data_IF_739103011126
#
_entry.id   IF_739103011126
#
_cell.length_a   1.000
_cell.length_b   1.000
_cell.length_c   1.000
_cell.angle_alpha   90.00
_cell.angle_beta   90.00
_cell.angle_gamma   90.00
#
_symmetry.space_group_name_H-M   'P 1'
#
loop_
_entity.id
_entity.type
_entity.pdbx_description
1 polymer ?
#
# COMPACT_ATOMS: atom_id res chain seq x y z
N UNK A 1 -16.50 6.52 -1.55
CA UNK A 1 -16.07 7.12 0.16
C UNK A 1 -14.87 8.04 -0.33
N UNK A 2 -14.66 9.34 -0.73
CA UNK A 2 -13.52 9.78 -0.57
C UNK A 2 -12.70 9.90 0.34
N UNK A 3 -11.57 9.30 -0.06
CA UNK A 3 -10.18 9.82 1.85
C UNK A 3 -8.84 10.71 0.80
N UNK A 4 -8.51 11.55 1.72
CA UNK A 4 -7.22 12.44 1.19
C UNK A 4 -6.15 12.16 2.02
N UNK A 5 -4.79 11.42 1.59
CA UNK A 5 -3.71 11.39 2.31
C UNK A 5 -2.15 11.99 2.19
N UNK A 6 -1.97 12.83 3.44
CA UNK A 6 -1.07 13.18 2.91
C UNK A 6 0.59 12.06 3.08
N UNK A 7 1.18 12.63 2.07
CA UNK A 7 2.43 11.69 1.86
C UNK A 7 3.75 12.08 1.38
N UNK A 8 4.93 12.01 2.26
CA UNK A 8 6.01 12.39 1.51
C UNK A 8 6.18 12.29 0.47
N UNK A 9 6.72 13.47 -0.68
CA UNK A 9 6.87 13.44 -2.32
C UNK A 9 7.46 12.63 -3.11
N UNK A 10 8.85 12.18 -2.37
CA UNK A 10 9.68 11.04 -2.54
C UNK A 10 9.08 9.77 -2.67
N UNK A 11 8.08 8.94 -1.19
CA UNK A 11 7.02 8.25 -1.33
C UNK A 11 6.25 7.65 -2.77
N UNK A 12 5.79 9.03 -3.03
CA UNK A 12 4.59 9.35 -3.97
C UNK A 12 4.76 9.27 -5.26
N UNK A 13 6.10 9.40 -5.57
CA UNK A 13 6.88 9.47 -6.87
C UNK A 13 6.97 7.67 -7.00
N UNK A 14 8.11 7.21 -5.73
CA UNK A 14 7.89 5.84 -5.77
C UNK A 14 6.99 4.93 -6.29
N UNK A 15 5.91 5.19 -5.65
CA UNK A 15 4.18 4.38 -5.26
C UNK A 15 3.87 4.29 -7.11
N UNK A 16 4.01 5.75 -7.72
CA UNK A 16 3.99 6.13 -8.85
C UNK A 16 4.46 5.38 -9.92
N UNK A 17 5.60 5.04 -9.55
CA UNK A 17 6.71 4.06 -10.44
C UNK A 17 6.07 2.70 -10.47
N UNK A 18 6.15 2.21 -8.98
CA UNK A 18 5.62 0.42 -8.91
C UNK A 18 4.29 0.93 -9.49
N UNK A 19 3.26 1.44 -9.24
CA UNK A 19 1.71 1.26 -10.29
C UNK A 19 2.10 1.32 -11.68
N UNK A 20 2.51 2.26 -12.06
CA UNK A 20 2.94 2.29 -13.44
C UNK A 20 3.32 0.70 -14.30
N UNK A 21 4.66 0.03 -13.37
CA UNK A 21 5.15 -1.35 -13.86
C UNK A 21 4.30 -2.25 -13.49
N UNK A 22 3.39 -2.03 -12.16
CA UNK A 22 2.40 -3.45 -12.56
C UNK A 22 0.81 -2.61 -12.94
N UNK A 23 0.83 -2.27 -13.90
CA UNK A 23 0.02 -2.17 -14.73
C UNK A 23 -1.63 -1.26 -13.85
N UNK A 24 -1.02 -0.82 -12.82
CA UNK A 24 -2.18 -0.38 -11.61
C UNK A 24 -2.57 1.12 -11.34
N UNK A 25 -3.52 1.81 -11.33
CA UNK A 25 -3.78 2.90 -10.72
C UNK A 25 -3.30 3.41 -9.45
N UNK A 26 -2.92 4.48 -9.15
CA UNK A 26 -1.99 5.10 -8.01
C UNK A 26 -2.86 4.37 -6.42
N UNK A 27 -4.17 4.64 -6.71
CA UNK A 27 -5.26 4.10 -5.30
C UNK A 27 -4.98 2.94 -5.46
N UNK A 28 -5.01 2.29 -6.73
CA UNK A 28 -5.01 0.40 -6.51
C UNK A 28 -3.23 0.36 -5.81
N UNK A 29 -2.60 0.47 -6.42
CA UNK A 29 -1.40 0.23 -5.51
C UNK A 29 -1.27 0.15 -4.07
N UNK A 30 -1.72 1.61 -3.58
CA UNK A 30 -1.83 2.13 -2.39
C UNK A 30 -2.36 1.12 -1.54
N UNK A 31 -4.07 0.93 -2.42
CA UNK A 31 -4.31 -0.36 -1.73
C UNK A 31 -3.98 -1.85 -1.26
N UNK A 32 -3.38 -1.83 -2.70
CA UNK A 32 -2.46 -3.29 -2.46
C UNK A 32 -1.29 -3.48 -1.34
N UNK A 33 -0.56 -2.38 -1.76
CA UNK A 33 0.36 -2.55 -0.51
C UNK A 33 -0.08 -2.71 1.02
N UNK A 34 -1.36 -1.54 1.46
CA UNK A 34 -1.90 -1.83 2.73
C UNK A 34 -2.62 -2.99 3.26
N UNK A 35 -3.16 -3.87 2.34
CA UNK A 35 -3.96 -4.88 2.70
C UNK A 35 -2.65 -6.03 2.77
N UNK A 36 -1.79 -6.05 1.98
CA UNK A 36 -0.04 -7.13 1.90
C UNK A 36 0.03 -6.93 3.10
N UNK A 37 0.08 -5.73 3.67
CA UNK A 37 0.93 -5.06 5.39
C UNK A 37 0.10 -5.62 6.44
N UNK A 38 -1.31 -5.25 6.28
CA UNK A 38 -2.41 -5.49 7.21
C UNK A 38 -2.05 -7.32 7.39
N UNK A 39 -2.14 -7.94 6.41
CA UNK A 39 -2.15 -9.65 6.50
C UNK A 39 -1.09 -10.21 6.75
N UNK A 40 0.32 -9.79 6.64
CA UNK A 40 1.30 -10.23 7.18
C UNK A 40 1.22 -10.19 8.85
N UNK A 41 1.18 -8.52 9.32
CA UNK A 41 0.92 -7.83 10.61
C UNK A 41 -0.03 -9.18 11.59
N UNK A 42 -1.10 -9.44 10.83
CA UNK A 42 -2.11 -10.52 11.49
C UNK A 42 -1.45 -12.03 11.81
N UNK A 43 -0.83 -12.33 10.37
CA UNK A 43 -0.21 -13.77 10.77
C UNK A 43 1.14 -13.40 11.78
N UNK A 44 1.65 -12.28 12.17
CA UNK A 44 2.70 -12.47 12.90
C UNK A 44 1.97 -12.44 14.38
N UNK A 45 1.45 -11.80 14.19
CA UNK A 45 0.16 -12.08 15.99
C UNK A 45 -0.25 -13.14 16.28
N UNK A 46 -0.68 -13.85 15.16
CA UNK A 46 -1.57 -15.13 15.55
C UNK A 46 -0.46 -16.17 15.54
N UNK A 47 0.63 -16.24 14.91
CA UNK A 47 1.63 -16.50 15.52
C UNK A 47 2.50 -16.67 16.36
N UNK A 48 2.34 -16.00 17.55
CA UNK A 48 3.17 -15.38 18.50
C UNK A 48 2.09 -15.55 19.90
N UNK A 49 0.98 -15.97 19.10
CA UNK A 49 -0.23 -16.47 20.62
C UNK A 49 0.09 -17.75 20.73
#
# INVERSE_FOLDING_TARGET
MNMTLRMAIDLYNDLKKIALEEERSINGEICYILKKYIEEYKKAKENSK
#
